data_IF_053287495265
#
_entry.id   IF_053287495265
#
_cell.length_a   1.000
_cell.length_b   1.000
_cell.length_c   1.000
_cell.angle_alpha   90.00
_cell.angle_beta   90.00
_cell.angle_gamma   90.00
#
_symmetry.space_group_name_H-M   'P 1'
#
loop_
_entity.id
_entity.type
_entity.pdbx_description
1 polymer ?
#
# COMPACT_ATOMS: atom_id res chain seq x y z
N UNK A 1 -11.62 -16.93 31.79
CA UNK A 1 -11.88 -15.65 31.20
C UNK A 1 -10.36 -15.96 30.03
N UNK A 2 -10.99 -16.28 29.05
CA UNK A 2 -9.49 -15.64 27.75
C UNK A 2 -8.84 -14.65 27.98
N UNK A 3 -7.71 -14.61 28.31
CA UNK A 3 -6.68 -13.40 27.68
C UNK A 3 -6.87 -12.86 26.18
N UNK A 4 -7.82 -12.22 25.79
CA UNK A 4 -8.06 -11.80 24.73
C UNK A 4 -6.35 -10.99 24.59
N UNK A 5 -5.69 -11.53 23.43
CA UNK A 5 -4.24 -11.17 23.51
C UNK A 5 -4.79 -10.02 22.33
N UNK A 6 -3.64 -9.01 22.94
CA UNK A 6 -3.91 -7.28 22.32
C UNK A 6 -3.47 -7.20 21.43
N UNK A 7 -4.23 -6.60 19.99
CA UNK A 7 -4.08 -6.98 18.88
C UNK A 7 -2.51 -6.98 17.87
N UNK A 8 -2.18 -8.02 17.55
CA UNK A 8 -0.82 -7.91 17.12
C UNK A 8 -1.09 -6.86 15.73
N UNK A 9 0.40 -5.86 15.77
CA UNK A 9 0.50 -5.35 14.54
C UNK A 9 0.69 -6.17 13.16
N UNK A 10 0.11 -6.23 12.25
CA UNK A 10 0.00 -7.04 11.36
C UNK A 10 -0.13 -6.07 9.93
N UNK A 11 0.88 -5.98 9.06
CA UNK A 11 1.18 -5.14 7.57
C UNK A 11 1.65 -6.68 6.70
N UNK A 12 0.86 -6.23 5.64
CA UNK A 12 0.74 -7.21 4.51
C UNK A 12 1.34 -6.30 3.05
N UNK A 13 2.61 -6.54 2.91
CA UNK A 13 2.95 -6.06 1.60
C UNK A 13 3.26 -6.75 0.33
N UNK A 14 3.62 -6.00 -1.01
CA UNK A 14 4.02 -6.56 -1.82
C UNK A 14 3.25 -6.07 -3.25
N UNK A 15 3.98 -7.37 -3.99
CA UNK A 15 2.81 -7.19 -5.42
C UNK A 15 2.29 -8.07 -5.15
N UNK A 16 0.85 -7.86 -5.73
CA UNK A 16 -0.69 -8.41 -6.16
C UNK A 16 -0.76 -9.10 -7.19
N UNK A 17 -0.13 -8.06 -8.28
CA UNK A 17 -0.65 -8.36 -9.83
C UNK A 17 -2.09 -8.18 -9.65
N UNK A 18 -2.56 -7.38 -9.46
CA UNK A 18 -4.57 -7.35 -9.15
C UNK A 18 -4.64 -5.93 -8.66
N UNK A 19 -4.92 -5.09 -9.95
CA UNK A 19 -5.42 -3.56 -9.55
C UNK A 19 -6.53 -3.88 -8.73
N UNK A 20 -7.24 -2.27 -8.30
CA UNK A 20 -8.26 -2.07 -7.67
C UNK A 20 -9.50 -2.64 -8.35
N UNK A 21 -9.59 -3.06 -9.50
CA UNK A 21 -10.89 -2.75 -10.34
C UNK A 21 -10.79 -4.91 -10.32
N UNK A 22 -10.12 -5.50 -9.67
CA UNK A 22 -9.55 -7.18 -9.88
C UNK A 22 -10.46 -7.28 -8.61
N UNK A 23 -10.77 -8.49 -8.75
CA UNK A 23 -11.46 -9.47 -7.61
C UNK A 23 -10.65 -9.75 -6.59
N UNK A 24 -9.37 -9.76 -6.26
CA UNK A 24 -8.19 -10.69 -5.31
C UNK A 24 -8.08 -8.90 -4.51
N UNK A 25 -8.10 -7.44 -5.09
CA UNK A 25 -7.82 -6.99 -4.14
C UNK A 25 -9.53 -6.61 -3.42
N UNK A 26 -10.08 -6.64 -4.27
CA UNK A 26 -12.00 -6.64 -3.72
C UNK A 26 -12.09 -7.50 -2.35
N UNK A 27 -11.76 -8.58 -2.41
CA UNK A 27 -11.47 -9.65 -1.57
C UNK A 27 -11.00 -8.93 -0.12
N UNK A 28 -10.05 -8.43 -0.53
CA UNK A 28 -8.33 -7.99 0.39
C UNK A 28 -9.27 -7.02 1.34
N UNK A 29 -9.85 -6.10 0.96
CA UNK A 29 -10.39 -4.46 1.51
C UNK A 29 -12.00 -4.80 1.29
N UNK A 30 -12.64 -5.80 1.98
CA UNK A 30 -14.22 -5.90 1.66
C UNK A 30 -14.87 -5.63 3.27
N UNK A 31 -15.50 -5.75 3.30
CA UNK A 31 -16.10 -4.91 4.69
C UNK A 31 -15.91 -6.20 5.98
N UNK A 32 -16.17 -7.32 5.47
CA UNK A 32 -15.73 -8.34 6.40
C UNK A 32 -14.35 -8.36 6.80
N UNK A 33 -13.52 -8.14 5.68
CA UNK A 33 -12.18 -8.22 6.29
C UNK A 33 -11.29 -7.22 7.16
N UNK A 34 -10.43 -7.79 7.66
CA UNK A 34 -10.22 -7.00 8.82
C UNK A 34 -8.72 -6.46 8.27
N UNK A 35 -8.74 -6.35 7.01
CA UNK A 35 -7.31 -5.50 6.44
C UNK A 35 -7.84 -4.40 5.65
N UNK A 36 -7.42 -3.16 5.36
CA UNK A 36 -7.32 -2.18 5.08
C UNK A 36 -6.23 -1.68 4.16
N UNK A 37 -6.47 -1.11 2.83
CA UNK A 37 -5.65 -0.89 2.01
C UNK A 37 -5.01 1.17 2.40
N UNK A 38 -3.40 1.04 2.96
CA UNK A 38 -3.19 2.32 3.66
C UNK A 38 -2.75 3.19 2.61
N UNK A 39 -3.22 3.20 1.46
CA UNK A 39 -3.35 4.13 0.16
C UNK A 39 -4.85 4.53 0.13
N UNK A 40 -5.54 3.88 0.73
CA UNK A 40 -7.04 4.76 0.28
C UNK A 40 -7.59 5.02 2.08
N UNK A 41 -6.97 4.62 2.95
CA UNK A 41 -7.04 4.90 4.91
C UNK A 41 -6.37 6.21 4.67
N UNK A 42 -5.26 6.39 4.47
CA UNK A 42 -4.46 7.29 4.84
C UNK A 42 -4.81 8.75 4.52
N UNK A 43 -5.69 9.66 4.75
CA UNK A 43 -6.30 10.99 4.35
C UNK A 43 -5.17 11.55 3.35
N UNK A 44 -6.08 11.80 2.08
CA UNK A 44 -5.64 12.40 1.12
C UNK A 44 -4.25 13.50 0.52
N UNK A 45 -4.47 14.51 2.07
CA UNK A 45 -3.29 15.39 2.38
C UNK A 45 -2.23 15.14 2.88
N UNK A 46 -2.25 13.37 3.37
CA UNK A 46 -0.85 12.94 3.77
C UNK A 46 -0.57 11.98 3.13
N UNK A 47 -0.73 12.21 1.91
CA UNK A 47 -0.42 10.98 0.28
C UNK A 47 0.39 11.98 -0.06
N UNK A 48 1.65 11.47 -1.01
CA UNK A 48 2.57 12.11 -1.69
C UNK A 48 2.97 10.92 -2.84
N UNK A 49 3.59 12.00 -4.10
CA UNK A 49 3.69 11.40 -5.03
C UNK A 49 2.61 10.70 -5.96
N UNK A 50 3.32 9.30 -6.43
CA UNK A 50 2.08 8.43 -8.05
C UNK A 50 0.76 8.37 -7.11
N UNK A 51 0.26 7.49 -8.39
CA UNK A 51 -0.77 6.56 -7.87
C UNK A 51 -0.69 5.31 -8.39
N UNK A 52 -0.08 5.34 -9.35
CA UNK A 52 0.35 3.87 -10.37
C UNK A 52 1.89 3.38 -9.83
N UNK A 53 1.70 2.58 -9.17
CA UNK A 53 3.29 1.60 -9.13
C UNK A 53 3.95 0.96 -9.69
N UNK A 54 2.98 -0.07 -10.77
CA UNK A 54 3.47 -0.83 -12.18
C UNK A 54 3.51 0.30 -13.05
N UNK A 55 4.78 0.41 -13.85
CA UNK A 55 5.24 1.61 -14.84
C UNK A 55 5.91 1.35 -16.11
N UNK A 56 6.30 -0.24 -16.30
CA UNK A 56 7.10 -0.84 -17.21
C UNK A 56 7.84 -0.37 -17.65
N UNK A 57 9.20 0.76 -17.16
CA UNK A 57 9.98 1.01 -17.25
C UNK A 57 9.56 2.27 -18.42
N UNK A 58 8.24 2.54 -18.46
CA UNK A 58 7.98 3.98 -19.35
C UNK A 58 7.57 3.35 -20.88
N UNK A 59 7.33 1.95 -20.77
CA UNK A 59 6.79 1.27 -22.29
C UNK A 59 5.23 1.36 -22.16
N UNK A 60 5.03 2.13 -23.47
CA UNK A 60 4.13 2.59 -24.03
C UNK A 60 2.77 1.35 -24.17
N UNK A 61 3.25 0.09 -24.30
CA UNK A 61 2.36 -0.97 -25.13
C UNK A 61 1.99 -1.69 -23.41
N UNK A 62 2.31 -1.40 -22.36
CA UNK A 62 1.46 -1.99 -21.06
C UNK A 62 0.98 -0.58 -20.44
N UNK A 63 -0.12 -1.02 -20.10
CA UNK A 63 -0.72 -0.02 -19.02
C UNK A 63 -0.42 0.61 -17.82
N UNK A 64 0.20 1.32 -17.34
CA UNK A 64 0.35 1.34 -15.93
C UNK A 64 -0.99 0.97 -15.03
N UNK A 65 -0.27 0.53 -13.88
CA UNK A 65 -1.88 0.05 -13.09
C UNK A 65 -0.71 0.14 -11.12
N UNK A 66 -1.89 0.23 -10.72
CA UNK A 66 -1.96 0.18 -9.48
C UNK A 66 -1.64 -1.56 -8.46
N UNK A 67 -0.60 -2.04 -8.49
CA UNK A 67 -0.19 -3.72 -8.36
C UNK A 67 0.46 -3.44 -6.89
N UNK A 68 0.93 -2.44 -6.11
CA UNK A 68 1.83 -3.10 -5.01
C UNK A 68 0.99 -2.27 -4.07
N UNK A 69 0.82 -3.11 -2.81
CA UNK A 69 0.28 -2.59 -1.92
C UNK A 69 0.57 -2.41 -0.39
N UNK A 70 0.25 -1.93 0.41
CA UNK A 70 0.36 -2.08 2.07
C UNK A 70 -0.46 -1.70 2.29
N UNK A 71 -1.63 -3.09 2.63
CA UNK A 71 -2.38 -3.86 4.04
C UNK A 71 -2.24 -3.71 5.14
N UNK A 72 -3.02 -2.94 6.06
CA UNK A 72 -2.64 -3.08 7.52
C UNK A 72 -4.00 -3.63 8.09
N UNK A 73 -3.77 -4.10 9.47
CA UNK A 73 -5.02 -4.60 9.77
C UNK A 73 -5.86 -3.42 10.75
N UNK A 74 -7.23 -3.45 10.59
CA UNK A 74 -8.05 -2.41 10.51
C UNK A 74 -8.09 -1.62 12.32
N UNK A 75 -7.86 -2.93 13.48
CA UNK A 75 -8.42 -2.65 14.57
C UNK A 75 -6.68 -2.86 15.02
N UNK A 76 -5.87 -2.36 15.23
CA UNK A 76 -4.56 -2.13 15.70
C UNK A 76 -4.19 -1.31 16.28
N UNK A 77 -3.00 -1.40 17.01
CA UNK A 77 -1.85 -0.77 17.68
C UNK A 77 -1.27 0.22 17.26
N UNK A 78 -1.52 0.31 15.66
CA UNK A 78 -0.94 1.25 14.58
C UNK A 78 -1.23 2.67 14.46
N UNK A 79 -0.62 3.73 14.06
CA UNK A 79 -1.32 5.12 13.58
C UNK A 79 -0.76 5.09 12.63
N UNK A 80 -1.62 5.20 11.33
CA UNK A 80 -0.80 5.53 10.24
C UNK A 80 -0.37 7.34 9.73
N UNK A 81 0.72 7.40 9.45
CA UNK A 81 1.38 8.26 9.01
C UNK A 81 0.96 9.08 7.74
N UNK A 82 1.88 9.32 6.91
CA UNK A 82 1.86 9.61 5.33
C UNK A 82 1.91 7.86 4.57
N UNK A 83 1.53 8.03 3.13
CA UNK A 83 1.52 6.83 2.42
C UNK A 83 1.88 7.43 1.19
N UNK A 84 2.88 7.15 0.38
CA UNK A 84 3.76 7.54 -0.52
C UNK A 84 4.33 6.84 -1.53
N UNK A 85 3.80 7.03 -3.30
CA UNK A 85 4.19 6.21 -4.53
C UNK A 85 5.42 6.83 -4.70
N UNK A 86 6.62 6.13 -4.41
CA UNK A 86 8.05 7.61 -5.11
C UNK A 86 7.84 7.12 -6.31
N UNK A 87 8.83 8.58 -6.73
CA UNK A 87 9.41 8.64 -7.98
C UNK A 87 10.55 7.30 -8.39
N UNK A 88 10.11 6.87 -9.46
CA UNK A 88 11.52 5.74 -9.55
C UNK A 88 12.57 6.06 -10.56
N UNK A 89 12.21 7.56 -11.39
CA UNK A 89 12.95 8.36 -12.52
C UNK A 89 13.46 9.15 -12.01
N UNK A 90 14.82 9.68 -12.46
CA UNK A 90 15.10 11.42 -11.54
C UNK A 90 16.90 11.84 -13.00
N UNK A 91 17.53 12.30 -12.56
CA UNK A 91 18.17 13.14 -13.25
C UNK A 91 19.10 12.79 -14.44
N UNK A 92 19.39 11.30 -14.54
CA UNK A 92 19.82 10.87 -15.04
C UNK A 92 19.09 10.01 -16.15
N UNK A 93 18.05 10.03 -15.93
CA UNK A 93 16.56 9.33 -16.50
C UNK A 93 16.48 7.47 -16.41
N UNK A 94 17.64 7.16 -15.48
CA UNK A 94 17.45 5.75 -15.07
C UNK A 94 16.12 5.59 -14.48
N UNK A 95 15.80 4.12 -14.77
CA UNK A 95 14.82 3.38 -13.97
C UNK A 95 15.38 2.94 -12.73
N UNK A 96 14.62 2.99 -11.69
CA UNK A 96 15.34 2.18 -9.93
C UNK A 96 14.75 0.76 -10.05
N UNK A 97 13.64 0.40 -11.03
CA UNK A 97 12.46 -0.66 -10.92
C UNK A 97 11.63 -0.63 -12.43
N UNK A 98 10.84 -1.06 -13.19
CA UNK A 98 9.70 -1.24 -13.26
C UNK A 98 8.37 -0.80 -12.39
N UNK A 99 8.84 -1.21 -11.51
CA UNK A 99 7.62 -0.78 -10.20
C UNK A 99 8.02 0.81 -9.89
N UNK A 100 7.46 1.15 -8.91
CA UNK A 100 7.21 2.47 -8.30
C UNK A 100 7.50 1.79 -6.51
N UNK A 101 8.43 2.43 -5.49
CA UNK A 101 8.15 1.61 -4.06
C UNK A 101 6.93 2.20 -3.41
N UNK A 102 6.10 1.89 -3.10
CA UNK A 102 5.27 1.82 -1.80
C UNK A 102 5.73 2.21 -0.46
N UNK A 103 5.76 3.37 -0.19
CA UNK A 103 5.71 3.62 1.27
C UNK A 103 4.97 4.06 2.00
N UNK A 104 5.31 3.62 3.74
CA UNK A 104 4.18 4.16 4.45
C UNK A 104 5.17 4.43 5.74
N UNK A 105 4.95 5.38 6.50
CA UNK A 105 5.31 6.20 7.61
C UNK A 105 4.36 5.38 8.74
N UNK A 106 4.28 5.08 9.67
CA UNK A 106 3.61 4.71 10.89
C UNK A 106 4.09 4.36 11.96
N UNK A 107 3.05 4.08 12.84
CA UNK A 107 3.97 4.34 14.78
C UNK A 107 3.47 2.94 15.10
N UNK A 108 3.95 2.23 16.06
CA UNK A 108 3.12 1.14 16.81
C UNK A 108 3.56 1.37 17.90
N UNK A 109 2.09 1.72 18.43
CA UNK A 109 1.90 2.01 20.31
C UNK A 109 2.23 0.62 20.77
N UNK A 110 3.02 0.79 22.42
CA UNK A 110 2.87 -0.57 23.25
C UNK A 110 1.97 -0.20 23.88
N UNK A 111 0.96 -1.04 24.08
CA UNK A 111 -0.03 -0.58 25.87
C UNK A 111 0.31 -0.60 26.70
#
# INVERSE_FOLDING_TARGET
MLKVQSPVTLLLTGDFNSPPDDQAYQIMIASDSSMQDTGETVPKEKRHGNEMTFTSFGYVDNTPSRIDFIFSAKETNVRLGAHAVLSNRFDDGIYLSDHRAVVLDLEVFSQ
#
